data_IF_011622255029
#
_entry.id   IF_011622255029
#
_cell.length_a   1.000
_cell.length_b   1.000
_cell.length_c   1.000
_cell.angle_alpha   90.00
_cell.angle_beta   90.00
_cell.angle_gamma   90.00
#
_symmetry.space_group_name_H-M   'P 1'
#
loop_
_entity.id
_entity.type
_entity.pdbx_description
1 polymer ?
#
# COMPACT_ATOMS: atom_id res chain seq x y z
N UNK A 1 21.92 -9.18 24.70
CA UNK A 1 22.85 -10.24 25.61
C UNK A 1 23.03 -11.39 25.16
N UNK A 2 21.88 -12.22 24.72
CA UNK A 2 22.18 -13.82 24.17
C UNK A 2 21.67 -14.05 22.67
N UNK A 3 21.81 -12.77 22.19
CA UNK A 3 21.61 -13.45 20.91
C UNK A 3 22.73 -13.95 20.10
N UNK A 4 23.77 -13.85 20.52
CA UNK A 4 24.94 -14.64 20.11
C UNK A 4 25.52 -15.95 20.75
N UNK A 5 24.68 -16.01 21.50
CA UNK A 5 24.72 -17.34 22.36
C UNK A 5 24.39 -18.18 21.13
N UNK A 6 23.17 -18.09 20.44
CA UNK A 6 22.72 -18.78 18.68
C UNK A 6 23.83 -18.74 17.91
N UNK A 7 24.54 -19.72 17.52
CA UNK A 7 25.45 -20.15 16.36
C UNK A 7 25.47 -19.35 15.26
N UNK A 8 23.78 -19.22 14.54
CA UNK A 8 23.75 -18.52 13.02
C UNK A 8 23.57 -17.06 13.57
N UNK A 9 23.23 -16.25 14.48
CA UNK A 9 23.38 -14.93 14.49
C UNK A 9 24.52 -14.43 14.74
N UNK A 10 25.43 -15.35 15.78
CA UNK A 10 27.07 -15.00 15.26
C UNK A 10 27.29 -14.94 13.90
N UNK A 11 26.91 -16.24 13.39
CA UNK A 11 27.83 -16.20 11.60
C UNK A 11 27.16 -15.10 10.90
N UNK A 12 26.05 -14.67 10.99
CA UNK A 12 25.37 -13.80 10.27
C UNK A 12 25.83 -12.42 10.52
N UNK A 13 26.02 -12.16 11.81
CA UNK A 13 26.43 -10.91 12.39
C UNK A 13 27.89 -10.95 11.82
N UNK A 14 28.91 -11.81 11.88
CA UNK A 14 30.60 -11.78 11.27
C UNK A 14 30.12 -11.70 9.62
N UNK A 15 29.48 -12.46 9.25
CA UNK A 15 28.86 -12.43 7.69
C UNK A 15 29.14 -10.82 7.42
N UNK A 16 27.96 -10.10 8.06
CA UNK A 16 28.06 -8.52 7.62
C UNK A 16 29.37 -7.69 8.02
N UNK A 17 30.23 -8.12 9.10
CA UNK A 17 31.33 -7.71 9.75
C UNK A 17 32.31 -7.86 8.48
N UNK A 18 32.20 -8.86 7.69
CA UNK A 18 33.35 -9.52 6.88
C UNK A 18 33.22 -8.30 5.35
N UNK A 19 31.52 -8.13 4.97
CA UNK A 19 31.22 -7.59 3.97
C UNK A 19 31.55 -5.91 4.49
N UNK A 20 31.96 -5.19 5.49
CA UNK A 20 31.98 -3.80 6.11
C UNK A 20 33.74 -4.04 5.49
N UNK A 21 34.14 -5.02 6.16
CA UNK A 21 36.03 -4.63 6.32
C UNK A 21 36.46 -5.09 4.42
N UNK A 22 35.61 -5.69 3.67
CA UNK A 22 35.92 -6.23 2.36
C UNK A 22 35.66 -4.60 1.54
N UNK A 23 34.45 -4.16 1.87
CA UNK A 23 34.27 -2.85 0.96
C UNK A 23 34.66 -1.82 1.79
N UNK A 24 35.18 -1.91 2.83
CA UNK A 24 35.71 -0.45 3.26
C UNK A 24 37.08 -0.45 3.78
N UNK A 25 37.63 -0.95 4.18
CA UNK A 25 39.14 -1.30 4.82
C UNK A 25 40.15 -2.11 4.06
N UNK A 26 39.94 -3.44 3.40
CA UNK A 26 40.91 -4.04 2.90
C UNK A 26 41.54 -3.08 1.05
N UNK A 27 40.52 -2.34 0.24
CA UNK A 27 41.43 -1.51 -0.80
C UNK A 27 41.90 -0.02 -0.33
N UNK A 28 41.44 0.64 1.46
CA UNK A 28 42.42 1.58 1.65
C UNK A 28 41.31 2.63 1.30
N UNK A 29 40.22 2.62 0.85
CA UNK A 29 39.24 4.34 0.55
C UNK A 29 38.90 4.81 1.52
N UNK A 30 39.03 4.25 2.81
CA UNK A 30 39.05 4.88 3.98
C UNK A 30 39.37 6.00 4.47
N UNK A 31 40.84 5.49 4.19
CA UNK A 31 42.31 6.89 4.11
C UNK A 31 42.32 7.95 3.03
N UNK A 32 42.09 7.00 2.18
CA UNK A 32 41.36 8.19 0.58
C UNK A 32 40.64 9.40 1.55
N UNK A 33 39.46 8.75 1.48
CA UNK A 33 38.36 9.53 2.06
C UNK A 33 38.45 10.22 3.60
N UNK A 34 39.65 9.76 4.36
CA UNK A 34 40.05 10.83 5.45
C UNK A 34 40.72 11.90 5.11
N UNK A 35 41.80 11.85 3.97
CA UNK A 35 42.52 12.42 4.05
C UNK A 35 41.89 13.60 3.09
N UNK A 36 40.83 13.21 2.10
CA UNK A 36 40.14 14.43 2.20
C UNK A 36 39.15 15.15 2.61
N UNK A 37 38.43 14.45 3.76
CA UNK A 37 38.21 15.21 4.96
C UNK A 37 38.99 15.79 5.47
N UNK A 38 39.94 15.39 5.86
CA UNK A 38 40.88 16.24 6.43
C UNK A 38 41.39 17.62 5.94
N UNK A 39 41.71 17.42 4.62
CA UNK A 39 41.56 18.34 3.73
C UNK A 39 40.38 19.27 3.79
N UNK A 40 39.32 19.48 3.38
CA UNK A 40 38.27 19.73 3.86
C UNK A 40 38.17 20.82 5.11
N UNK A 41 38.69 20.07 6.15
CA UNK A 41 38.29 21.21 7.24
C UNK A 41 39.38 21.65 8.01
N UNK A 42 40.60 21.61 7.15
CA UNK A 42 42.19 21.93 7.64
C UNK A 42 42.00 23.09 8.09
N UNK A 43 41.70 24.41 6.84
CA UNK A 43 41.57 25.42 7.07
C UNK A 43 40.79 26.14 8.50
N UNK A 44 39.61 25.40 8.83
CA UNK A 44 38.99 25.86 9.96
C UNK A 44 39.84 25.59 11.14
N UNK A 45 40.43 24.34 11.07
CA UNK A 45 41.03 23.75 12.10
C UNK A 45 42.03 24.44 12.32
N UNK A 46 42.60 25.19 11.69
CA UNK A 46 44.20 26.02 11.66
C UNK A 46 44.05 27.37 12.38
N UNK A 47 42.57 28.18 11.46
CA UNK A 47 42.08 28.90 12.46
C UNK A 47 41.73 29.13 14.02
N UNK A 48 41.06 28.08 14.49
CA UNK A 48 41.02 27.87 15.86
C UNK A 48 41.90 27.83 16.44
N UNK A 49 42.08 29.08 17.58
CA UNK A 49 42.77 29.26 18.90
C UNK A 49 42.47 28.27 20.10
N UNK A 50 41.26 27.90 20.16
CA UNK A 50 40.46 27.37 21.39
C UNK A 50 40.68 25.56 21.43
N UNK A 51 41.64 25.05 20.49
CA UNK A 51 41.61 23.55 20.34
C UNK A 51 42.93 23.43 21.09
N UNK A 52 42.69 21.88 21.90
CA UNK A 52 43.51 21.52 23.22
C UNK A 52 44.46 20.55 22.17
N UNK A 53 44.73 20.32 21.06
CA UNK A 53 46.04 19.67 20.13
C UNK A 53 46.54 20.74 19.49
N UNK A 54 47.32 20.60 19.00
CA UNK A 54 48.56 21.12 17.78
C UNK A 54 48.09 20.95 16.64
N UNK A 55 48.60 21.77 15.63
CA UNK A 55 48.15 21.47 13.64
C UNK A 55 48.91 20.01 13.91
N UNK A 56 50.25 20.13 14.06
CA UNK A 56 50.95 18.68 13.95
C UNK A 56 49.82 17.71 14.41
N UNK A 57 49.56 17.74 15.68
CA UNK A 57 48.87 16.59 15.46
C UNK A 57 47.06 16.36 15.09
N UNK A 58 46.99 17.25 14.08
CA UNK A 58 45.44 17.44 13.91
C UNK A 58 46.08 16.65 12.14
N UNK A 59 46.96 16.92 12.23
CA UNK A 59 48.18 16.80 10.44
C UNK A 59 48.42 15.08 11.05
N UNK A 60 48.77 14.46 11.77
CA UNK A 60 49.66 13.52 11.91
C UNK A 60 48.24 12.17 12.64
N UNK A 61 47.43 12.69 13.55
CA UNK A 61 46.34 11.92 14.19
C UNK A 61 45.13 10.84 13.27
N UNK A 62 45.37 11.52 11.65
CA UNK A 62 44.60 10.66 10.72
C UNK A 62 45.39 9.12 10.46
N UNK A 63 46.60 9.13 10.73
CA UNK A 63 47.98 8.01 10.57
C UNK A 63 47.91 7.51 11.92
N UNK A 64 48.50 8.12 12.63
CA UNK A 64 49.23 7.48 14.02
C UNK A 64 48.81 8.09 15.01
N UNK A 65 49.04 7.45 16.20
CA UNK A 65 48.07 7.31 17.52
C UNK A 65 49.09 8.54 18.03
N UNK A 66 48.38 9.73 18.31
CA UNK A 66 48.66 11.28 19.28
C UNK A 66 48.88 11.29 20.36
N UNK A 67 50.07 11.38 21.28
CA UNK A 67 50.06 11.06 22.88
C UNK A 67 49.83 12.80 23.53
N UNK A 68 48.82 13.19 24.22
CA UNK A 68 49.02 14.02 25.02
C UNK A 68 48.25 13.87 26.72
N UNK A 69 47.73 14.59 27.17
CA UNK A 69 46.80 14.09 28.08
C UNK A 69 46.11 12.87 28.49
N UNK A 70 46.19 12.24 27.36
CA UNK A 70 45.66 10.95 26.76
C UNK A 70 45.66 10.66 25.84
N UNK A 71 46.08 9.28 25.17
CA UNK A 71 45.99 8.86 23.66
C UNK A 71 44.99 8.88 22.65
N UNK A 72 44.93 9.46 21.68
CA UNK A 72 44.39 9.49 20.51
C UNK A 72 44.33 8.87 19.20
N UNK A 73 43.91 7.85 19.61
CA UNK A 73 44.46 6.78 18.49
C UNK A 73 44.61 7.26 17.11
N UNK A 74 45.44 7.35 16.33
CA UNK A 74 45.56 7.41 14.89
C UNK A 74 44.42 6.47 13.84
N UNK A 75 43.24 7.01 13.36
CA UNK A 75 42.80 6.51 12.20
C UNK A 75 42.65 5.32 11.61
N UNK A 76 43.90 5.81 10.87
CA UNK A 76 44.31 4.23 10.60
C UNK A 76 44.95 3.55 10.89
N UNK A 77 45.86 4.05 12.19
CA UNK A 77 46.87 2.83 13.59
C UNK A 77 45.47 1.80 13.76
N UNK A 78 44.11 2.82 13.85
CA UNK A 78 43.09 1.86 14.61
C UNK A 78 42.08 1.19 14.07
N UNK A 79 42.10 1.29 12.70
CA UNK A 79 41.57 0.57 11.35
C UNK A 79 41.83 -0.80 11.29
N UNK A 80 42.92 -0.51 10.72
CA UNK A 80 44.18 -1.24 10.56
C UNK A 80 44.39 -2.45 11.35
N UNK A 81 44.72 -1.87 12.84
CA UNK A 81 44.67 -3.28 14.12
C UNK A 81 43.24 -3.60 14.34
N UNK A 82 42.52 -2.92 14.13
CA UNK A 82 40.60 -3.47 14.20
C UNK A 82 40.25 -4.89 12.74
N UNK A 83 40.70 -4.20 11.49
CA UNK A 83 40.67 -5.04 10.69
C UNK A 83 41.45 -6.42 10.57
N UNK A 84 43.16 -6.65 11.29
CA UNK A 84 44.11 -7.45 11.57
C UNK A 84 43.23 -8.30 12.27
N UNK A 85 42.92 -7.49 13.97
CA UNK A 85 42.22 -8.38 14.80
C UNK A 85 40.91 -9.23 14.50
N UNK A 86 39.57 -8.27 13.88
CA UNK A 86 38.89 -9.71 13.34
C UNK A 86 38.86 -10.39 12.05
N UNK A 87 39.76 -9.85 10.92
CA UNK A 87 40.08 -11.20 9.91
C UNK A 87 40.07 -12.42 10.80
N UNK A 88 41.27 -12.21 11.83
CA UNK A 88 42.05 -13.62 12.24
C UNK A 88 41.05 -14.31 13.45
N UNK A 89 39.88 -13.32 13.42
CA UNK A 89 38.89 -13.82 14.97
C UNK A 89 37.90 -15.39 13.73
N UNK A 90 37.69 -16.32 14.88
CA UNK A 90 37.01 -17.47 14.46
C UNK A 90 35.85 -17.15 13.95
N UNK A 91 35.94 -17.94 12.64
CA UNK A 91 34.61 -17.35 12.21
C UNK A 91 34.57 -16.57 10.98
N UNK A 92 35.34 -15.68 10.82
CA UNK A 92 35.64 -14.92 9.44
C UNK A 92 36.07 -15.46 8.41
N UNK A 93 37.51 -16.66 9.00
CA UNK A 93 37.88 -17.35 7.58
C UNK A 93 36.94 -18.67 7.43
N UNK A 94 37.00 -19.17 6.04
CA UNK A 94 36.65 -20.32 5.48
C UNK A 94 34.91 -20.28 5.47
N UNK A 95 34.67 -19.15 5.25
CA UNK A 95 33.26 -19.02 4.56
C UNK A 95 32.55 -19.87 3.24
N UNK A 96 31.75 -20.39 3.28
CA UNK A 96 30.97 -21.20 2.10
C UNK A 96 31.55 -19.48 1.08
N UNK A 97 31.13 -20.09 -0.01
CA UNK A 97 30.79 -19.16 -1.81
C UNK A 97 30.12 -19.55 -1.90
N UNK A 98 28.69 -18.34 -2.04
CA UNK A 98 28.08 -18.30 -3.53
C UNK A 98 28.16 -17.76 -4.64
N UNK A 99 27.89 -18.56 -5.38
CA UNK A 99 27.81 -18.36 -7.15
C UNK A 99 26.80 -18.91 -7.75
N UNK A 100 26.60 -18.02 -9.11
CA UNK A 100 26.10 -18.82 -10.32
C UNK A 100 24.14 -18.76 -10.05
N UNK A 101 23.44 -17.83 -8.97
CA UNK A 101 22.14 -17.67 -8.63
C UNK A 101 21.74 -17.56 -9.71
N UNK A 102 20.50 -18.58 -10.19
CA UNK A 102 19.21 -18.81 -11.21
C UNK A 102 18.08 -18.72 -10.86
N UNK A 103 17.07 -18.56 -11.25
CA UNK A 103 15.90 -19.03 -11.25
C UNK A 103 14.86 -19.96 -12.38
N UNK A 104 14.12 -20.10 -12.27
CA UNK A 104 13.21 -20.95 -13.32
C UNK A 104 11.65 -21.39 -12.91
N UNK A 105 10.78 -21.10 -14.18
CA UNK A 105 10.83 -20.59 -15.55
C UNK A 105 11.45 -18.61 -15.25
N UNK A 106 12.17 -18.60 -16.46
CA UNK A 106 12.67 -17.13 -16.92
C UNK A 106 11.34 -16.31 -16.27
N UNK A 107 10.17 -16.74 -17.09
CA UNK A 107 9.20 -15.70 -17.09
C UNK A 107 8.19 -16.33 -16.55
N UNK A 108 7.90 -16.20 -15.38
CA UNK A 108 7.02 -16.98 -13.93
C UNK A 108 6.01 -16.26 -14.51
N UNK A 109 4.41 -17.71 -14.36
CA UNK A 109 3.07 -17.22 -14.21
C UNK A 109 2.80 -16.92 -12.71
N UNK A 110 1.32 -16.31 -12.32
CA UNK A 110 1.35 -16.70 -11.40
C UNK A 110 0.59 -18.01 -11.13
N UNK A 111 1.53 -18.47 -9.82
CA UNK A 111 0.88 -20.17 -9.62
C UNK A 111 1.98 -21.20 -10.05
N UNK A 112 2.93 -20.55 -10.40
CA UNK A 112 4.10 -21.33 -11.05
C UNK A 112 4.96 -22.07 -10.08
N UNK A 113 5.84 -22.84 -10.02
CA UNK A 113 6.24 -23.54 -8.62
C UNK A 113 8.04 -23.00 -9.42
N UNK A 114 8.52 -21.58 -8.85
CA UNK A 114 9.37 -20.99 -9.09
C UNK A 114 10.73 -21.52 -8.24
N UNK A 115 11.47 -22.03 -9.29
CA UNK A 115 12.74 -22.92 -8.73
C UNK A 115 14.14 -21.93 -8.81
N UNK A 116 14.71 -21.52 -7.39
CA UNK A 116 15.59 -21.21 -7.24
C UNK A 116 16.87 -21.93 -7.32
N UNK A 117 17.88 -22.00 -7.44
CA UNK A 117 19.45 -22.54 -8.08
C UNK A 117 20.56 -21.86 -7.48
N UNK A 118 21.22 -22.56 -7.02
CA UNK A 118 22.62 -21.60 -6.76
C UNK A 118 23.66 -22.67 -6.54
N UNK A 119 24.98 -22.45 -6.85
CA UNK A 119 26.30 -23.27 -7.07
C UNK A 119 26.66 -22.70 -5.37
N UNK A 120 27.08 -23.64 -4.14
CA UNK A 120 27.64 -23.47 -3.44
C UNK A 120 28.87 -24.30 -3.05
N UNK A 121 29.59 -23.51 -2.46
CA UNK A 121 30.90 -24.87 -2.34
C UNK A 121 31.17 -23.84 -0.14
N UNK A 122 31.10 -25.38 0.00
CA UNK A 122 31.74 -25.32 1.51
C UNK A 122 30.50 -25.01 2.70
N UNK A 123 29.53 -25.29 2.22
CA UNK A 123 27.99 -25.36 3.03
C UNK A 123 27.48 -26.58 3.80
N UNK A 124 27.23 -26.48 4.99
CA UNK A 124 26.36 -27.42 5.70
C UNK A 124 24.68 -27.17 5.66
N UNK A 125 24.30 -26.00 5.80
CA UNK A 125 23.07 -25.10 5.36
C UNK A 125 22.98 -24.11 4.98
N UNK A 126 22.03 -24.14 3.72
CA UNK A 126 21.83 -23.40 2.60
C UNK A 126 19.87 -22.77 3.16
N UNK A 127 19.83 -21.37 3.28
CA UNK A 127 18.70 -21.09 3.40
C UNK A 127 18.50 -19.92 2.24
N UNK A 128 17.08 -20.27 1.73
CA UNK A 128 16.37 -18.61 0.79
C UNK A 128 15.45 -17.89 1.79
N UNK A 129 15.83 -16.98 1.97
CA UNK A 129 14.85 -16.37 2.54
C UNK A 129 13.98 -15.39 1.51
N UNK A 130 12.96 -15.00 1.52
CA UNK A 130 12.19 -14.33 0.18
C UNK A 130 10.97 -13.76 1.07
N UNK A 131 10.44 -12.95 -0.07
CA UNK A 131 9.33 -11.89 0.86
C UNK A 131 8.16 -11.39 -1.03
N UNK A 132 7.38 -11.12 -0.55
CA UNK A 132 6.35 -10.61 -1.48
C UNK A 132 6.09 -9.32 -1.24
N UNK A 133 6.42 -8.19 -2.41
CA UNK A 133 6.14 -6.88 -1.72
C UNK A 133 7.05 -6.46 -0.97
N UNK A 134 7.26 -4.65 -1.12
CA UNK A 134 8.56 -4.17 -0.34
C UNK A 134 8.36 -4.53 1.51
N UNK A 135 7.61 -4.76 2.24
CA UNK A 135 7.34 -4.60 3.64
C UNK A 135 6.81 -5.70 4.41
N UNK A 136 6.72 -6.92 3.64
CA UNK A 136 6.17 -8.08 4.12
C UNK A 136 7.71 -8.43 4.69
N UNK A 137 7.27 -9.74 6.14
CA UNK A 137 8.40 -10.19 6.65
C UNK A 137 8.96 -11.36 5.34
N UNK A 138 10.47 -11.65 5.81
CA UNK A 138 10.63 -12.35 4.98
C UNK A 138 10.57 -13.77 5.51
N UNK A 139 9.97 -14.82 4.79
CA UNK A 139 9.78 -16.57 4.58
C UNK A 139 11.27 -17.10 4.52
N UNK A 140 11.27 -18.07 5.35
CA UNK A 140 12.58 -18.84 4.98
C UNK A 140 12.33 -20.35 4.33
N UNK A 141 12.89 -20.70 3.44
CA UNK A 141 13.27 -22.26 3.39
C UNK A 141 14.52 -22.59 3.42
N UNK A 142 14.56 -24.04 3.45
CA UNK A 142 16.12 -24.69 2.98
C UNK A 142 16.28 -24.63 1.96
N UNK A 143 17.80 -24.49 0.87
CA UNK A 143 17.96 -24.92 -0.31
C UNK A 143 18.49 -26.00 0.11
N UNK A 144 18.72 -27.24 -1.43
CA UNK A 144 19.06 -28.80 -0.50
C UNK A 144 19.79 -28.67 -1.91
N UNK A 145 20.55 -29.79 -2.22
CA UNK A 145 21.73 -30.21 -2.57
C UNK A 145 21.69 -32.30 -2.93
N UNK A 146 20.17 -32.14 -2.77
CA UNK A 146 19.64 -33.92 -2.81
C UNK A 146 19.75 -34.73 -3.67
N UNK A 147 19.02 -33.93 -4.67
CA UNK A 147 18.77 -34.86 -6.40
C UNK A 147 17.25 -34.69 -6.00
N UNK A 148 16.36 -33.92 -4.94
CA UNK A 148 15.38 -33.65 -5.13
C UNK A 148 14.86 -32.29 -5.01
N UNK A 149 13.36 -32.48 -5.09
CA UNK A 149 12.88 -30.60 -5.54
C UNK A 149 13.07 -29.39 -5.67
N UNK A 150 13.16 -29.93 -7.39
CA UNK A 150 14.01 -29.48 -8.22
C UNK A 150 15.52 -29.59 -8.47
N UNK A 151 16.02 -30.10 -7.03
CA UNK A 151 17.51 -30.21 -7.98
C UNK A 151 17.64 -31.75 -8.71
N UNK A 152 18.80 -31.51 -9.69
CA UNK A 152 18.79 -32.74 -10.72
C UNK A 152 19.45 -33.69 -9.86
N UNK A 153 20.46 -33.33 -9.17
CA UNK A 153 21.70 -34.31 -9.16
C UNK A 153 22.10 -34.09 -7.63
N UNK A 154 22.19 -35.18 -6.89
CA UNK A 154 22.53 -35.31 -5.61
C UNK A 154 24.13 -34.99 -4.98
N UNK A 155 24.42 -34.19 -4.55
CA UNK A 155 25.67 -33.63 -3.88
C UNK A 155 26.98 -33.02 -5.00
N UNK A 156 26.25 -32.09 -6.10
CA UNK A 156 26.93 -31.86 -7.06
C UNK A 156 27.23 -30.61 -6.51
N UNK A 157 26.84 -29.71 -5.63
CA UNK A 157 26.81 -27.94 -5.11
C UNK A 157 25.85 -27.36 -5.33
N UNK A 158 24.87 -27.91 -6.48
CA UNK A 158 23.43 -27.28 -6.59
C UNK A 158 22.97 -26.97 -5.58
N UNK A 159 22.85 -26.31 -4.89
CA UNK A 159 21.48 -25.99 -3.73
C UNK A 159 20.25 -25.68 -4.57
N UNK A 160 18.81 -25.90 -4.23
CA UNK A 160 18.09 -25.68 -4.89
C UNK A 160 16.79 -25.37 -3.97
N UNK A 161 15.92 -24.56 -4.13
CA UNK A 161 14.66 -24.50 -3.15
C UNK A 161 13.84 -23.95 -4.41
N UNK A 162 12.29 -24.42 -4.19
CA UNK A 162 11.26 -24.28 -4.88
C UNK A 162 10.36 -23.02 -3.56
N UNK A 163 9.59 -22.18 -4.14
CA UNK A 163 8.46 -21.39 -3.97
C UNK A 163 7.75 -21.25 -4.95
N UNK A 164 5.95 -20.76 -4.58
CA UNK A 164 5.29 -20.98 -5.46
C UNK A 164 5.18 -19.35 -5.59
N UNK A 165 5.37 -19.20 -7.09
CA UNK A 165 5.29 -17.80 -7.45
C UNK A 165 3.96 -17.17 -7.53
N UNK A 166 3.74 -15.54 -6.92
CA UNK A 166 2.35 -15.23 -6.73
C UNK A 166 1.96 -14.16 -7.50
N UNK A 167 2.89 -14.14 -8.46
CA UNK A 167 2.67 -12.61 -9.50
C UNK A 167 2.99 -11.22 -9.61
N UNK A 168 3.15 -11.38 -8.01
CA UNK A 168 3.93 -9.71 -7.37
C UNK A 168 5.12 -10.01 -7.06
N UNK A 169 5.63 -8.70 -7.31
CA UNK A 169 7.03 -8.87 -6.72
C UNK A 169 7.66 -9.10 -5.74
N UNK A 170 8.83 -10.33 -6.69
CA UNK A 170 9.90 -11.12 -5.59
C UNK A 170 10.88 -10.95 -4.90
N UNK A 171 11.06 -10.32 -3.71
CA UNK A 171 12.30 -10.17 -3.38
C UNK A 171 12.96 -11.09 -2.64
N UNK A 172 14.26 -11.63 -2.84
CA UNK A 172 15.28 -12.69 -2.01
C UNK A 172 16.08 -12.57 -1.75
N UNK A 173 17.08 -13.34 -1.13
CA UNK A 173 18.30 -13.70 -0.54
C UNK A 173 18.40 -14.93 -0.22
N UNK A 174 19.79 -15.29 -0.59
CA UNK A 174 20.60 -16.48 0.20
C UNK A 174 21.38 -16.43 1.27
N UNK A 175 21.29 -17.24 2.51
CA UNK A 175 21.82 -17.82 3.32
C UNK A 175 23.12 -18.75 3.92
N UNK A 176 24.40 -18.68 3.37
CA UNK A 176 25.03 -20.28 3.85
C UNK A 176 25.45 -20.46 4.57
N UNK A 177 25.73 -21.18 5.51
CA UNK A 177 26.97 -21.15 6.48
C UNK A 177 27.06 -22.46 7.03
N UNK A 178 28.27 -23.09 7.10
CA UNK A 178 29.13 -23.83 7.78
C UNK A 178 28.96 -24.06 9.22
N UNK A 179 29.85 -25.10 9.58
CA UNK A 179 30.32 -24.94 11.23
C UNK A 179 31.07 -24.10 11.86
N UNK A 180 31.66 -22.63 10.88
CA UNK A 180 32.34 -21.89 11.54
C UNK A 180 31.92 -20.89 11.20
N UNK A 181 31.17 -20.28 9.99
CA UNK A 181 30.87 -19.42 9.13
C UNK A 181 29.65 -19.39 8.07
N UNK A 182 29.47 -18.09 8.61
CA UNK A 182 28.26 -17.58 7.05
C UNK A 182 28.80 -16.50 6.25
N UNK A 183 27.95 -16.67 5.20
CA UNK A 183 27.66 -15.56 3.58
C UNK A 183 26.28 -15.44 3.42
N UNK A 184 26.44 -14.20 2.69
CA UNK A 184 24.82 -13.39 2.19
C UNK A 184 25.45 -13.24 0.36
N UNK A 185 24.27 -13.34 -0.13
CA UNK A 185 24.34 -13.19 -1.25
C UNK A 185 22.99 -12.30 -1.61
N UNK A 186 22.72 -11.13 -2.09
CA UNK A 186 23.75 -10.34 -1.93
C UNK A 186 24.37 -10.03 -0.50
N UNK A 187 25.59 -9.55 -0.65
CA UNK A 187 26.74 -9.24 0.56
C UNK A 187 25.67 -8.43 1.61
N UNK A 188 25.40 -7.24 1.05
CA UNK A 188 24.37 -6.63 1.86
C UNK A 188 22.81 -6.68 2.25
N UNK A 189 22.73 -8.15 2.08
CA UNK A 189 20.99 -8.36 2.35
C UNK A 189 20.36 -8.21 3.09
N UNK A 190 20.60 -7.12 4.20
CA UNK A 190 19.28 -6.51 4.97
C UNK A 190 18.79 -5.33 3.87
N UNK A 191 19.67 -4.71 3.09
CA UNK A 191 19.28 -3.40 2.01
C UNK A 191 19.23 -4.39 0.23
N UNK A 192 20.08 -4.66 -0.05
CA UNK A 192 20.04 -5.36 -1.32
C UNK A 192 19.53 -7.01 -1.28
N UNK A 193 18.47 -7.07 -2.32
CA UNK A 193 17.86 -8.43 -2.40
C UNK A 193 17.99 -8.66 -3.98
N UNK A 194 17.98 -9.57 -4.37
CA UNK A 194 17.59 -10.16 -5.79
C UNK A 194 16.15 -9.87 -5.99
N UNK A 195 15.76 -9.51 -7.00
CA UNK A 195 14.16 -9.55 -7.62
C UNK A 195 13.82 -9.75 -8.60
N UNK A 196 12.50 -10.58 -9.01
CA UNK A 196 11.96 -11.00 -9.78
C UNK A 196 10.35 -9.99 -9.51
N UNK A 197 10.25 -9.53 -11.10
CA UNK A 197 9.26 -8.33 -10.97
C UNK A 197 7.90 -9.61 -11.10
N UNK A 198 7.01 -8.55 -10.42
CA UNK A 198 5.79 -8.90 -10.95
C UNK A 198 4.82 -9.05 -12.16
N UNK A 199 3.87 -10.05 -12.95
CA UNK A 199 3.29 -10.12 -14.10
C UNK A 199 2.23 -9.04 -14.10
N UNK A 200 1.04 -8.77 -12.76
CA UNK A 200 0.29 -7.52 -13.25
C UNK A 200 0.48 -6.33 -12.90
N UNK A 201 -0.17 -5.84 -13.76
CA UNK A 201 -0.25 -3.82 -14.02
C UNK A 201 -0.82 -3.55 -12.91
N UNK A 202 -0.88 -2.11 -12.78
CA UNK A 202 -2.30 -1.14 -12.25
C UNK A 202 -3.55 -1.43 -13.33
N UNK A 203 -4.68 -1.60 -12.93
CA UNK A 203 -5.62 -2.13 -13.54
C UNK A 203 -5.85 -3.43 -14.24
N UNK A 204 -5.34 -4.13 -13.86
CA UNK A 204 -5.14 -5.93 -14.32
C UNK A 204 -6.38 -6.39 -12.70
N UNK A 205 -6.03 -5.58 -11.34
CA UNK A 205 -7.11 -6.23 -10.62
C UNK A 205 -7.78 -4.80 -9.97
N UNK A 206 -8.82 -4.80 -10.21
CA UNK A 206 -10.08 -3.57 -9.57
C UNK A 206 -11.08 -3.71 -9.07
N UNK A 207 -11.37 -2.66 -8.29
CA UNK A 207 -12.57 -2.70 -7.62
C UNK A 207 -13.53 -2.47 -8.52
N UNK A 208 -14.15 -3.01 -8.45
CA UNK A 208 -15.62 -3.33 -9.98
C UNK A 208 -16.85 -2.86 -9.04
N UNK A 209 -17.44 -3.32 -8.02
CA UNK A 209 -18.78 -3.07 -7.70
C UNK A 209 -18.71 -3.12 -6.14
N UNK A 210 -19.63 -1.97 -5.67
CA UNK A 210 -19.63 -1.91 -3.93
C UNK A 210 -21.12 -1.98 -3.78
N UNK A 211 -21.73 -2.45 -2.27
CA UNK A 211 -23.18 -1.80 -2.19
C UNK A 211 -22.93 -1.68 -0.61
N UNK A 212 -22.66 -0.26 0.36
CA UNK A 212 -22.35 0.24 1.55
C UNK A 212 -23.58 0.46 1.98
N UNK A 213 -25.11 -0.01 1.64
CA UNK A 213 -26.06 -0.09 2.20
C UNK A 213 -26.92 -1.62 1.73
N UNK A 214 -26.43 -2.50 2.26
CA UNK A 214 -27.22 -3.87 1.13
C UNK A 214 -28.21 -3.95 2.81
N UNK A 215 -29.70 -4.11 2.37
CA UNK A 215 -30.80 -4.22 3.31
C UNK A 215 -31.39 -5.98 2.82
N UNK A 216 -31.33 -6.08 1.85
CA UNK A 216 -32.38 -7.23 1.68
C UNK A 216 -31.94 -7.89 -0.07
N UNK A 217 -30.71 -7.33 -0.42
CA UNK A 217 -30.42 -7.53 -2.04
C UNK A 217 -29.24 -9.09 -1.86
N UNK A 218 -28.49 -8.82 -1.30
CA UNK A 218 -27.82 -9.88 -1.53
C UNK A 218 -27.18 -10.64 0.61
N UNK A 219 -27.51 -11.83 0.90
CA UNK A 219 -27.14 -12.26 1.70
C UNK A 219 -26.08 -13.00 1.60
N UNK A 220 -25.01 -13.46 2.92
CA UNK A 220 -23.81 -14.33 2.99
C UNK A 220 -24.26 -15.42 3.31
N UNK A 221 -23.65 -16.65 3.64
CA UNK A 221 -23.29 -17.90 4.19
C UNK A 221 -24.58 -17.96 5.27
N UNK A 222 -24.12 -17.25 6.23
CA UNK A 222 -24.97 -16.80 7.45
C UNK A 222 -26.34 -16.27 7.58
N UNK A 223 -26.92 -15.97 5.85
CA UNK A 223 -27.64 -15.55 5.37
C UNK A 223 -28.03 -13.72 6.32
N UNK A 224 -27.20 -13.27 6.87
CA UNK A 224 -26.98 -12.34 6.84
C UNK A 224 -26.85 -10.80 5.55
N UNK A 225 -27.11 -10.00 5.43
CA UNK A 225 -27.15 -8.83 4.17
C UNK A 225 -26.04 -7.91 5.06
N UNK A 226 -24.95 -8.00 4.97
CA UNK A 226 -23.93 -7.26 4.70
C UNK A 226 -23.81 -6.41 4.12
N UNK A 227 -22.84 -5.42 4.09
CA UNK A 227 -22.25 -4.62 3.00
C UNK A 227 -20.93 -5.30 2.17
N UNK A 228 -21.15 -5.41 0.87
CA UNK A 228 -20.03 -6.15 0.24
C UNK A 228 -19.05 -5.04 -0.82
N UNK A 229 -18.30 -5.57 -1.11
CA UNK A 229 -17.20 -4.84 -2.04
C UNK A 229 -17.19 -6.45 -3.38
N UNK A 230 -16.79 -6.20 -4.20
CA UNK A 230 -16.61 -7.29 -6.22
C UNK A 230 -15.12 -6.34 -6.16
N UNK A 231 -14.01 -7.05 -6.03
CA UNK A 231 -13.10 -7.38 -6.58
C UNK A 231 -13.30 -8.14 -8.23
N UNK A 232 -12.41 -7.69 -9.45
CA UNK A 232 -12.53 -8.04 -10.55
C UNK A 232 -10.82 -8.11 -11.19
N UNK A 233 -10.49 -9.52 -11.79
CA UNK A 233 -9.63 -9.55 -12.13
C UNK A 233 -9.45 -8.99 -14.21
N UNK A 234 -9.23 -8.03 -14.60
CA UNK A 234 -9.57 -7.67 -15.95
C UNK A 234 -8.36 -8.22 -17.02
N UNK A 235 -7.40 -8.86 -16.39
CA UNK A 235 -6.17 -9.87 -17.36
C UNK A 235 -6.46 -10.76 -18.14
N UNK A 236 -5.57 -11.11 -18.55
CA UNK A 236 -5.87 -12.64 -19.06
C UNK A 236 -4.76 -13.71 -18.81
N UNK A 237 -4.44 -12.94 -17.30
CA UNK A 237 -3.83 -14.09 -16.31
C UNK A 237 -4.59 -13.94 -14.81
N UNK A 238 -4.23 -15.51 -14.21
CA UNK A 238 -4.71 -15.14 -12.80
C UNK A 238 -4.14 -14.32 -12.10
N UNK A 239 -4.54 -13.61 -11.04
CA UNK A 239 -4.20 -12.82 -10.14
C UNK A 239 -3.64 -13.11 -8.70
N UNK A 240 -2.99 -13.81 -8.01
CA UNK A 240 -2.81 -13.52 -6.62
C UNK A 240 -2.91 -13.10 -5.79
N UNK A 241 -3.67 -12.83 -5.04
CA UNK A 241 -4.07 -11.62 -4.11
C UNK A 241 -3.15 -11.74 -2.47
N UNK A 242 -2.60 -12.78 -2.48
CA UNK A 242 -1.20 -12.71 -1.27
C UNK A 242 -0.67 -11.49 -1.40
N UNK A 243 -0.58 -10.68 -0.41
CA UNK A 243 0.58 -9.44 -0.65
C UNK A 243 -0.46 -8.19 -0.47
N UNK A 244 -1.65 -8.41 -1.85
CA UNK A 244 -2.19 -7.27 -1.30
C UNK A 244 -3.46 -7.48 -0.35
N UNK A 245 -4.28 -5.70 -0.06
CA UNK A 245 -4.98 -4.86 0.55
C UNK A 245 -5.58 -4.39 0.44
N UNK A 246 -7.26 -4.59 1.24
CA UNK A 246 -7.90 -3.24 1.14
C UNK A 246 -8.34 -2.48 2.06
N UNK A 247 -8.82 -1.23 1.97
CA UNK A 247 -8.65 -0.28 3.04
C UNK A 247 -9.77 0.67 2.75
N UNK A 248 -10.10 1.20 4.11
CA UNK A 248 -11.29 2.50 3.91
C UNK A 248 -10.14 3.27 4.40
N UNK A 249 -9.09 3.34 4.58
CA UNK A 249 -8.70 4.40 5.76
C UNK A 249 -7.02 4.44 4.64
N UNK A 250 -6.88 5.84 4.43
CA UNK A 250 -5.91 6.31 3.07
C UNK A 250 -4.35 5.96 4.14
N UNK A 251 -4.67 6.41 5.97
CA UNK A 251 -3.42 6.65 6.56
C UNK A 251 -3.00 5.12 6.81
N UNK A 252 -3.85 4.02 6.56
CA UNK A 252 -3.78 2.76 6.93
C UNK A 252 -3.70 2.04 5.47
N UNK A 253 -2.93 1.83 4.49
CA UNK A 253 -3.20 1.08 3.40
C UNK A 253 -3.32 -0.21 3.25
N UNK A 254 -2.63 -1.00 4.16
CA UNK A 254 -2.50 -2.52 4.64
C UNK A 254 -3.17 -2.87 5.78
N UNK A 255 -4.21 -1.83 5.80
CA UNK A 255 -5.95 -2.62 6.88
C UNK A 255 -6.10 -3.98 7.20
N UNK A 256 -6.15 -4.15 5.95
CA UNK A 256 -6.80 -5.95 5.83
C UNK A 256 -6.25 -6.67 4.43
N UNK A 257 -5.54 -7.66 4.93
CA UNK A 257 -4.94 -8.25 3.81
C UNK A 257 -5.78 -8.99 3.01
N UNK A 258 -5.99 -9.41 1.78
CA UNK A 258 -6.39 -10.43 1.28
C UNK A 258 -5.89 -11.78 1.39
N UNK A 259 -7.09 -12.74 1.12
CA UNK A 259 -6.26 -14.22 1.40
C UNK A 259 -5.47 -14.24 0.62
N UNK A 260 -4.75 -15.51 1.01
CA UNK A 260 -3.92 -16.26 0.08
C UNK A 260 -4.79 -17.01 -1.06
N UNK A 261 -5.28 -16.45 -1.87
CA UNK A 261 -5.75 -17.35 -3.13
C UNK A 261 -5.77 -16.75 -4.18
N UNK A 262 -6.41 -17.54 -5.75
CA UNK A 262 -6.17 -16.54 -7.05
C UNK A 262 -7.75 -16.31 -7.32
N UNK A 263 -7.67 -14.95 -8.58
CA UNK A 263 -8.64 -14.91 -9.01
C UNK A 263 -8.54 -15.14 -10.71
N UNK A 264 -9.45 -16.02 -11.24
CA UNK A 264 -9.03 -16.06 -12.70
C UNK A 264 -9.35 -15.22 -13.64
N UNK A 265 -8.65 -14.93 -14.85
CA UNK A 265 -8.99 -14.32 -15.85
C UNK A 265 -10.76 -13.91 -15.81
N UNK A 266 -11.32 -12.80 -16.10
CA UNK A 266 -12.86 -12.32 -15.87
C UNK A 266 -13.57 -13.02 -14.63
N UNK A 267 -12.78 -13.19 -13.74
CA UNK A 267 -13.71 -13.57 -12.62
C UNK A 267 -13.84 -12.48 -11.54
N UNK A 268 -14.39 -12.87 -10.63
CA UNK A 268 -14.70 -11.77 -8.96
C UNK A 268 -14.42 -11.95 -7.85
N UNK A 269 -14.06 -11.99 -7.18
CA UNK A 269 -14.34 -11.91 -6.05
C UNK A 269 -15.07 -10.92 -4.85
N UNK A 270 -15.94 -11.65 -3.69
CA UNK A 270 -17.01 -10.98 -3.17
C UNK A 270 -15.88 -11.10 -1.86
N UNK A 271 -16.00 -9.51 -1.10
CA UNK A 271 -15.48 -9.23 -0.11
C UNK A 271 -16.48 -8.55 0.92
N UNK A 272 -17.42 -9.20 1.96
CA UNK A 272 -17.77 -8.85 2.76
C UNK A 272 -17.39 -8.01 3.87
N UNK A 273 -18.21 -6.77 3.76
CA UNK A 273 -17.44 -5.72 4.40
C UNK A 273 -18.13 -5.60 6.02
N UNK A 274 -18.00 -6.10 7.33
CA UNK A 274 -18.93 -6.52 7.72
C UNK A 274 -18.15 -6.39 9.25
N UNK A 275 -16.74 -6.63 9.32
CA UNK A 275 -16.04 -6.91 10.20
C UNK A 275 -16.01 -8.45 11.52
N UNK A 276 -16.65 -9.01 10.41
CA UNK A 276 -16.94 -10.82 10.81
C UNK A 276 -15.60 -11.63 10.23
N UNK A 277 -14.57 -11.51 10.45
CA UNK A 277 -13.67 -12.16 9.28
C UNK A 277 -13.50 -13.44 10.55
N UNK A 278 -14.52 -14.35 10.92
CA UNK A 278 -14.47 -15.63 11.25
C UNK A 278 -15.12 -16.63 10.56
N UNK A 279 -16.30 -15.45 9.68
CA UNK A 279 -17.50 -16.34 9.25
C UNK A 279 -16.78 -16.82 7.78
N UNK A 280 -17.83 -18.09 7.23
CA UNK A 280 -17.54 -18.31 5.97
C UNK A 280 -17.36 -17.39 4.71
N UNK A 281 -16.67 -17.34 4.37
CA UNK A 281 -16.32 -16.67 2.93
C UNK A 281 -14.76 -15.68 3.16
N UNK A 282 -15.38 -14.74 2.58
CA UNK A 282 -14.13 -13.68 2.41
C UNK A 282 -14.66 -12.36 3.59
N UNK A 283 -14.44 -12.19 4.41
CA UNK A 283 -14.97 -11.21 5.25
C UNK A 283 -13.73 -9.72 5.86
N UNK A 284 -13.83 -8.97 5.44
CA UNK A 284 -12.78 -7.81 5.95
C UNK A 284 -12.88 -7.47 7.33
N UNK A 285 -11.85 -6.89 7.63
CA UNK A 285 -12.09 -6.27 9.10
C UNK A 285 -12.54 -4.78 9.59
N UNK A 286 -13.17 -4.56 8.56
CA UNK A 286 -13.82 -2.95 8.37
C UNK A 286 -15.08 -3.24 7.63
N UNK A 287 -15.65 -2.23 7.86
CA UNK A 287 -17.74 -2.03 7.46
C UNK A 287 -17.32 -0.77 6.32
N UNK A 288 -18.20 -0.51 5.69
CA UNK A 288 -18.51 0.31 4.32
C UNK A 288 -19.23 1.28 5.34
N UNK A 289 -19.19 3.11 5.23
CA UNK A 289 -19.84 3.85 5.33
C UNK A 289 -20.93 4.85 4.51
N UNK A 290 -22.85 3.96 4.74
CA UNK A 290 -23.20 4.41 3.39
C UNK A 290 -23.44 5.82 3.15
N UNK A 291 -22.89 6.56 4.21
CA UNK A 291 -23.27 8.02 3.86
C UNK A 291 -21.43 8.48 3.26
N UNK A 292 -20.72 7.49 2.34
CA UNK A 292 -19.79 7.99 1.43
C UNK A 292 -18.23 7.77 2.36
N UNK A 293 -17.36 7.31 1.39
CA UNK A 293 -16.11 7.31 2.16
C UNK A 293 -15.03 6.81 0.71
N UNK A 294 -13.69 6.54 1.28
CA UNK A 294 -12.76 5.97 0.24
C UNK A 294 -12.54 4.84 0.57
N UNK A 295 -12.15 4.16 -0.58
CA UNK A 295 -11.39 2.46 -0.80
C UNK A 295 -10.14 2.54 -1.47
N UNK A 296 -9.54 2.04 -0.74
CA UNK A 296 -7.66 1.52 -1.35
C UNK A 296 -7.99 -0.06 -2.12
N UNK A 297 -7.40 -0.11 -2.88
CA UNK A 297 -6.80 -1.36 -2.99
C UNK A 297 -5.08 -1.49 -3.06
N UNK A 298 -4.36 -1.94 -2.62
CA UNK A 298 -2.85 -1.53 -2.29
C UNK A 298 -2.33 -3.15 -2.46
N UNK A 299 -0.87 -3.05 -2.29
CA UNK A 299 0.05 -3.84 -2.21
C UNK A 299 0.87 -3.53 -1.21
N UNK A 300 1.86 -4.74 -0.61
CA UNK A 300 2.70 -4.55 0.65
C UNK A 300 3.25 -3.11 0.52
N UNK A 301 4.04 -3.05 -0.34
CA UNK A 301 4.11 -1.16 -0.19
C UNK A 301 3.75 -0.57 -0.08
N UNK A 302 2.58 -0.72 0.24
CA UNK A 302 1.47 0.53 0.23
C UNK A 302 1.41 1.20 -0.95
N UNK A 303 1.55 0.85 -2.25
CA UNK A 303 1.48 1.55 -3.43
C UNK A 303 -0.19 1.10 -3.92
N UNK A 304 -0.82 1.91 -4.22
CA UNK A 304 -2.20 2.36 -4.72
C UNK A 304 -2.39 1.48 -6.10
N UNK A 305 -2.91 0.21 -5.96
CA UNK A 305 -3.43 -0.33 -7.27
C UNK A 305 -4.44 0.09 -7.90
N UNK A 306 -5.46 0.67 -7.12
CA UNK A 306 -6.75 0.80 -7.79
C UNK A 306 -7.57 1.42 -6.03
N UNK A 307 -8.03 2.49 -6.46
CA UNK A 307 -9.40 3.42 -5.63
C UNK A 307 -10.56 4.03 -5.93
N UNK A 308 -10.92 4.19 -5.12
CA UNK A 308 -12.11 4.75 -5.04
C UNK A 308 -12.75 5.80 -4.06
N UNK A 309 -13.44 6.94 -4.39
CA UNK A 309 -14.14 7.79 -3.74
C UNK A 309 -15.41 7.47 -3.97
N UNK A 310 -16.57 7.00 -3.43
CA UNK A 310 -18.09 6.64 -3.22
C UNK A 310 -18.98 7.70 -2.17
N UNK A 311 -19.84 8.24 -3.19
CA UNK A 311 -20.87 9.13 -2.68
C UNK A 311 -21.78 8.45 -1.61
N UNK A 312 -22.79 8.91 -0.80
CA UNK A 312 -24.03 8.42 -0.32
C UNK A 312 -24.52 7.98 -1.22
N UNK A 313 -24.60 6.46 -0.46
CA UNK A 313 -25.60 5.28 -1.74
C UNK A 313 -26.71 5.08 -0.91
N UNK A 314 -27.47 4.39 -1.84
CA UNK A 314 -28.64 4.00 -1.97
C UNK A 314 -29.33 2.57 -1.20
N UNK A 315 -29.84 2.03 -0.41
CA UNK A 315 -30.34 0.97 0.35
C UNK A 315 -30.50 0.51 -1.18
N UNK A 316 -29.91 -1.07 -1.25
CA UNK A 316 -30.03 -2.42 -2.07
C UNK A 316 -29.75 -1.76 -3.46
N UNK A 317 -29.19 -0.85 -3.84
CA UNK A 317 -28.59 -0.12 -5.09
C UNK A 317 -27.25 -0.44 -5.15
N UNK A 318 -26.42 -0.33 -5.90
CA UNK A 318 -24.58 -1.01 -6.17
C UNK A 318 -24.31 0.13 -6.99
N UNK A 319 -22.65 0.33 -6.51
CA UNK A 319 -21.73 1.80 -7.14
C UNK A 319 -20.99 0.74 -7.67
N UNK A 320 -21.13 0.82 -9.10
CA UNK A 320 -20.31 0.01 -9.88
C UNK A 320 -19.26 0.70 -11.48
N UNK A 321 -18.60 0.16 -11.59
CA UNK A 321 -18.25 0.77 -12.66
C UNK A 321 -18.60 -0.17 -14.52
N UNK A 322 -19.22 1.29 -14.80
CA UNK A 322 -19.75 0.12 -16.32
C UNK A 322 -19.05 1.31 -17.61
N UNK A 323 -18.85 1.23 -18.44
CA UNK A 323 -18.60 -0.71 -18.39
C UNK A 323 -17.89 -1.10 -17.28
N UNK A 324 -18.18 -3.23 -17.58
CA UNK A 324 -17.32 -3.45 -16.22
C UNK A 324 -15.85 -3.59 -16.48
N UNK A 325 -15.07 -3.60 -15.42
CA UNK A 325 -13.94 -3.45 -15.20
C UNK A 325 -13.13 -2.02 -15.80
N UNK A 326 -13.78 -1.18 -16.23
CA UNK A 326 -12.74 0.01 -17.14
C UNK A 326 -13.73 1.04 -17.21
N UNK A 327 -15.06 1.03 -16.85
CA UNK A 327 -15.95 2.39 -16.96
C UNK A 327 -15.42 2.94 -15.46
N UNK A 328 -16.37 4.15 -15.79
CA UNK A 328 -16.58 5.49 -14.44
C UNK A 328 -18.00 4.65 -13.56
N UNK A 329 -17.63 4.90 -12.39
CA UNK A 329 -18.76 4.54 -11.34
C UNK A 329 -19.91 5.56 -11.33
N UNK A 330 -20.85 4.14 -11.00
CA UNK A 330 -22.19 4.62 -11.60
C UNK A 330 -23.43 4.08 -10.62
N UNK A 331 -24.30 4.30 -10.35
CA UNK A 331 -25.63 3.61 -9.70
C UNK A 331 -25.96 2.61 -10.42
N UNK A 332 -26.03 1.08 -10.25
CA UNK A 332 -26.79 0.74 -10.83
C UNK A 332 -27.23 -0.22 -9.92
N UNK A 333 -28.32 -1.25 -10.31
CA UNK A 333 -29.03 -2.65 -10.21
C UNK A 333 -28.12 -3.44 -9.38
N UNK A 334 -27.64 -4.08 -8.43
CA UNK A 334 -26.67 -4.88 -8.32
C UNK A 334 -26.74 -6.11 -8.95
N UNK A 335 -25.12 -6.29 -9.44
CA UNK A 335 -25.06 -7.81 -10.74
C UNK A 335 -24.39 -8.58 -9.51
N UNK A 336 -23.60 -8.25 -8.50
CA UNK A 336 -22.66 -9.35 -7.56
C UNK A 336 -22.31 -10.56 -8.00
N UNK A 337 -21.17 -10.54 -8.28
CA UNK A 337 -20.21 -12.04 -9.27
C UNK A 337 -20.59 -11.95 -10.29
N UNK A 338 -21.02 -11.04 -10.77
CA UNK A 338 -21.35 -10.89 -12.69
C UNK A 338 -21.09 -9.70 -13.11
N UNK A 339 -21.08 -9.50 -14.47
CA UNK A 339 -20.84 -8.77 -15.42
C UNK A 339 -21.67 -7.46 -15.24
N UNK A 340 -21.24 -5.97 -15.07
CA UNK A 340 -21.91 -4.65 -14.96
C UNK A 340 -22.76 -4.32 -15.88
N UNK A 341 -22.04 -4.83 -17.40
CA UNK A 341 -22.78 -4.53 -18.73
C UNK A 341 -24.07 -4.61 -18.56
N UNK A 342 -25.05 -5.20 -17.93
CA UNK A 342 -26.17 -6.21 -17.72
C UNK A 342 -26.89 -5.19 -17.09
N UNK A 343 -26.17 -4.46 -16.41
CA UNK A 343 -26.96 -3.61 -15.28
C UNK A 343 -27.86 -2.60 -15.47
N UNK A 344 -28.90 -2.65 -15.18
CA UNK A 344 -29.81 -1.17 -15.52
C UNK A 344 -29.00 0.20 -14.42
N UNK A 345 -28.85 1.06 -15.07
CA UNK A 345 -28.60 2.40 -14.38
C UNK A 345 -29.50 3.15 -13.72
N UNK A 346 -29.49 2.91 -12.50
CA UNK A 346 -30.78 3.55 -11.46
C UNK A 346 -29.88 5.27 -11.47
N UNK A 347 -30.66 5.74 -11.86
CA UNK A 347 -30.40 7.46 -11.59
C UNK A 347 -30.68 7.78 -10.52
N UNK A 348 -29.57 8.65 -9.86
CA UNK A 348 -29.47 9.55 -8.15
C UNK A 348 -30.68 10.21 -8.71
N UNK A 349 -31.81 10.12 -7.62
CA UNK A 349 -32.46 11.24 -7.33
C UNK A 349 -31.89 12.56 -7.19
N UNK A 350 -32.08 13.92 -7.79
CA UNK A 350 -31.75 14.93 -7.93
C UNK A 350 -31.72 15.27 -6.39
N UNK A 351 -30.76 15.88 -5.69
CA UNK A 351 -31.00 16.48 -4.52
C UNK A 351 -31.70 17.64 -4.99
N UNK A 352 -32.86 17.83 -4.50
CA UNK A 352 -32.96 19.60 -4.23
C UNK A 352 -33.24 20.01 -3.16
N UNK A 353 -32.52 21.12 -2.98
CA UNK A 353 -32.48 22.00 -1.70
C UNK A 353 -33.07 23.41 -2.44
N UNK A 354 -34.33 23.76 -1.13
CA UNK A 354 -34.71 24.80 -1.47
C UNK A 354 -34.16 25.66 0.18
N UNK A 355 -33.68 26.70 0.12
CA UNK A 355 -33.84 27.42 1.63
C UNK A 355 -34.51 28.51 1.66
N UNK A 356 -35.10 29.12 2.98
CA UNK A 356 -35.84 30.34 2.54
C UNK A 356 -35.82 31.15 3.82
N UNK A 357 -34.97 32.85 3.85
CA UNK A 357 -34.99 33.40 4.67
C UNK A 357 -35.41 35.01 4.20
N UNK A 358 -35.54 35.71 5.26
CA UNK A 358 -35.60 35.44 6.82
C UNK A 358 -37.38 34.89 6.32
N UNK A 359 -37.75 34.03 7.97
CA UNK A 359 -39.14 33.33 8.14
C UNK A 359 -39.03 33.71 9.37
N UNK A 360 -40.01 34.44 9.93
CA UNK A 360 -41.24 35.20 9.64
C UNK A 360 -40.54 35.94 8.34
N UNK A 361 -41.43 36.35 7.28
CA UNK A 361 -41.16 37.11 6.29
C UNK A 361 -41.73 38.51 6.10
N UNK A 362 -41.36 39.75 6.23
CA UNK A 362 -42.03 40.76 6.27
C UNK A 362 -42.18 41.13 4.36
N UNK A 363 -41.23 41.52 3.80
CA UNK A 363 -41.01 42.54 2.75
C UNK A 363 -40.51 41.62 1.77
N UNK A 364 -39.22 41.05 2.08
CA UNK A 364 -38.11 40.17 1.01
C UNK A 364 -37.82 39.15 1.85
N UNK A 365 -38.47 37.88 0.87
CA UNK A 365 -37.49 36.94 1.01
C UNK A 365 -36.73 36.17 0.16
N UNK A 366 -35.76 35.87 0.76
CA UNK A 366 -34.36 35.29 -0.05
C UNK A 366 -34.64 34.24 -0.51
N UNK A 367 -34.35 33.06 -1.31
CA UNK A 367 -34.52 31.76 -1.28
C UNK A 367 -32.93 31.60 -2.09
N UNK A 368 -32.38 30.47 -1.54
CA UNK A 368 -31.23 29.38 -2.03
C UNK A 368 -32.14 28.31 -2.65
N UNK A 369 -31.68 27.61 -4.32
CA UNK A 369 -31.92 27.26 -4.58
C UNK A 369 -30.81 26.18 -5.21
N UNK A 370 -30.40 24.94 -4.36
CA UNK A 370 -29.66 24.15 -5.13
C UNK A 370 -30.43 23.04 -5.67
N UNK A 371 -29.79 22.60 -7.34
CA UNK A 371 -30.23 21.77 -8.43
C UNK A 371 -29.60 21.35 -9.34
N UNK A 372 -29.59 19.91 -9.51
CA UNK A 372 -28.73 19.60 -10.28
C UNK A 372 -29.56 19.39 -11.48
N UNK A 373 -30.47 19.83 -11.74
CA UNK A 373 -31.65 19.84 -13.32
C UNK A 373 -32.33 21.12 -13.29
N UNK A 374 -32.61 21.59 -13.78
CA UNK A 374 -33.58 22.51 -14.62
C UNK A 374 -34.23 22.28 -13.57
N UNK A 375 -34.85 23.35 -12.65
CA UNK A 375 -35.99 23.25 -11.73
C UNK A 375 -37.05 24.34 -11.37
N UNK A 376 -38.10 24.25 -11.07
CA UNK A 376 -39.38 25.41 -11.00
C UNK A 376 -39.35 26.02 -9.78
N UNK A 377 -39.20 27.17 -9.36
CA UNK A 377 -39.67 27.88 -8.23
C UNK A 377 -41.30 27.89 -8.08
N UNK A 378 -42.14 27.23 -7.36
CA UNK A 378 -43.29 28.24 -7.23
C UNK A 378 -43.91 28.82 -5.72
N UNK A 379 -44.57 29.77 -5.55
CA UNK A 379 -44.72 30.22 -4.80
C UNK A 379 -46.60 30.04 -4.24
N UNK A 380 -46.83 29.93 -3.22
CA UNK A 380 -48.33 29.76 -3.05
C UNK A 380 -49.13 30.01 -1.79
N UNK A 381 -50.23 30.51 -2.02
CA UNK A 381 -50.93 31.17 -0.81
C UNK A 381 -51.36 29.79 -0.28
N UNK A 382 -52.03 29.78 1.28
CA UNK A 382 -52.91 28.85 1.99
C UNK A 382 -53.67 27.81 1.62
N UNK A 383 -54.34 28.14 0.36
CA UNK A 383 -55.56 27.80 -0.35
C UNK A 383 -55.10 27.13 -1.73
N UNK A 384 -53.43 26.96 -1.94
CA UNK A 384 -53.03 26.66 -3.28
C UNK A 384 -53.24 27.73 -4.31
N UNK A 385 -53.08 28.80 -4.66
CA UNK A 385 -53.21 29.49 -4.95
C UNK A 385 -52.06 30.38 -5.57
N UNK A 386 -51.53 30.07 -6.83
CA UNK A 386 -50.34 30.62 -7.51
C UNK A 386 -49.95 31.55 -7.76
N UNK A 387 -49.15 32.27 -6.76
CA UNK A 387 -48.46 34.01 -6.80
C UNK A 387 -47.44 34.04 -7.71
N UNK A 388 -46.38 32.87 -7.80
CA UNK A 388 -45.21 33.27 -8.39
C UNK A 388 -44.72 32.18 -8.96
N UNK A 389 -44.46 31.91 -10.08
CA UNK A 389 -43.18 30.87 -10.66
C UNK A 389 -42.81 31.80 -11.51
N UNK A 390 -41.21 30.93 -11.48
CA UNK A 390 -40.04 30.89 -12.32
C UNK A 390 -39.32 29.54 -12.60
N UNK A 391 -38.28 29.35 -13.61
CA UNK A 391 -37.87 28.04 -13.88
C UNK A 391 -36.66 29.10 -13.44
N UNK A 392 -35.45 27.82 -12.85
CA UNK A 392 -34.15 28.60 -13.38
C UNK A 392 -33.01 26.68 -13.80
N UNK A 393 -32.06 27.36 -14.08
CA UNK A 393 -31.15 26.41 -14.67
C UNK A 393 -30.53 25.41 -13.54
N UNK A 394 -29.81 23.86 -13.70
CA UNK A 394 -28.88 23.66 -12.85
C UNK A 394 -27.87 24.47 -11.63
N UNK A 395 -27.71 24.22 -11.16
CA UNK A 395 -26.58 25.08 -10.11
C UNK A 395 -27.11 25.37 -8.57
N UNK A 396 -26.32 25.99 -7.97
CA UNK A 396 -26.70 26.86 -6.79
C UNK A 396 -27.27 28.40 -7.16
N UNK A 397 -28.25 28.67 -6.83
CA UNK A 397 -28.93 29.93 -7.23
C UNK A 397 -29.75 30.47 -6.17
N UNK A 398 -29.16 31.88 -6.32
CA UNK A 398 -29.83 32.75 -4.88
C UNK A 398 -30.80 33.69 -5.90
N UNK A 399 -32.09 33.82 -5.46
CA UNK A 399 -33.44 34.59 -6.06
C UNK A 399 -33.38 35.28 -4.53
N UNK A 400 -35.14 36.17 -5.03
CA UNK A 400 -35.42 36.67 -3.95
C UNK A 400 -37.49 36.74 -4.87
N UNK A 401 -38.31 36.93 -3.47
CA UNK A 401 -39.54 36.75 -3.55
C UNK A 401 -40.02 38.15 -3.05
N UNK A 402 -40.57 39.28 -3.56
CA UNK A 402 -41.25 40.43 -2.91
C UNK A 402 -42.88 39.80 -1.79
N UNK A 403 -42.37 39.97 -1.08
CA UNK A 403 -44.08 39.60 -0.10
C UNK A 403 -44.51 40.88 0.09
N UNK A 404 -43.94 42.06 -0.57
CA UNK A 404 -44.99 43.19 -0.32
C UNK A 404 -46.17 43.50 -0.83
N UNK A 405 -47.63 43.68 -0.02
CA UNK A 405 -48.76 43.52 -0.25
C UNK A 405 -49.74 42.61 0.22
N UNK A 406 -48.43 41.13 0.36
CA UNK A 406 -49.61 40.14 0.57
C UNK A 406 -49.72 40.24 2.23
N UNK A 407 -51.12 39.63 2.44
CA UNK A 407 -51.72 39.64 3.68
C UNK A 407 -50.80 38.72 4.83
N UNK A 408 -50.74 39.18 5.96
CA UNK A 408 -50.37 38.22 6.78
C UNK A 408 -50.92 36.65 7.08
N UNK A 409 -50.09 35.38 6.64
CA UNK A 409 -50.32 34.42 6.73
C UNK A 409 -49.70 33.62 6.29
N UNK A 410 -50.21 32.07 6.08
CA UNK A 410 -48.88 31.49 6.15
C UNK A 410 -49.02 31.07 4.45
N UNK A 411 -47.72 30.89 3.15
CA UNK A 411 -47.36 30.51 2.08
C UNK A 411 -46.53 29.42 1.58
N UNK A 412 -46.60 28.84 0.85
CA UNK A 412 -45.34 28.00 1.00
C UNK A 412 -44.65 27.99 -0.61
N UNK A 413 -43.57 27.93 -0.70
CA UNK A 413 -42.40 27.82 -1.34
C UNK A 413 -42.14 26.57 -1.72
N UNK A 414 -42.01 26.28 -2.91
CA UNK A 414 -42.31 24.92 -3.70
C UNK A 414 -41.30 25.17 -4.57
N UNK A 415 -40.10 23.83 -4.87
CA UNK A 415 -39.20 23.88 -5.73
C UNK A 415 -39.72 22.40 -6.66
N UNK A 416 -39.73 22.32 -8.30
CA UNK A 416 -39.66 21.05 -8.69
C UNK A 416 -38.69 21.14 -9.42
N UNK A 417 -37.82 20.01 -9.48
CA UNK A 417 -37.39 19.35 -10.34
C UNK A 417 -37.03 17.82 -10.81
N UNK A 418 -37.75 17.51 -12.57
CA UNK A 418 -38.13 15.86 -12.60
C UNK A 418 -38.91 15.59 -11.45
N UNK A 419 -38.69 14.37 -10.67
CA UNK A 419 -39.46 13.49 -10.21
C UNK A 419 -39.23 13.98 -8.32
N UNK A 420 -37.80 15.10 -7.98
CA UNK A 420 -38.27 15.72 -7.30
C UNK A 420 -38.71 16.98 -6.68
N UNK A 421 -38.96 17.11 -5.18
CA UNK A 421 -39.85 18.03 -4.92
C UNK A 421 -39.29 18.52 -3.59
N UNK A 422 -39.58 19.86 -3.28
CA UNK A 422 -38.80 20.51 -1.97
C UNK A 422 -39.90 21.44 -1.58
N UNK A 423 -39.86 21.99 -0.41
CA UNK A 423 -41.05 22.85 0.07
C UNK A 423 -40.86 23.11 1.19
N UNK A 424 -41.24 24.60 1.56
CA UNK A 424 -40.64 24.64 2.73
C UNK A 424 -42.26 26.07 2.98
N UNK A 425 -42.42 26.17 4.42
CA UNK A 425 -43.49 27.20 4.93
C UNK A 425 -43.02 28.09 5.19
N UNK A 426 -43.75 29.31 4.76
CA UNK A 426 -43.48 30.83 4.74
C UNK A 426 -44.49 31.20 5.72
N UNK A 427 -44.09 32.49 6.98
CA UNK A 427 -44.70 32.71 7.51
C UNK A 427 -44.66 34.28 6.79
N UNK A 428 -45.62 34.80 6.24
CA UNK A 428 -45.69 36.62 6.55
C UNK A 428 -46.14 37.24 7.11
N UNK A 429 -45.89 38.38 8.31
CA UNK A 429 -46.59 39.18 9.31
C UNK A 429 -47.16 40.22 8.64
#
# INVERSE_FOLDING_TARGET
RNLFEYSRYRKMYLAHIRTIIEENFLDADFVTRGEALSEFIENSVLADTNKFYSNADFQNNLYTTVTDLVEYPGLVDLMEGRTAYLSSYYGYQGAPSIDSISYNPQVPAAGDTLTITSKINNATEVLLSFRYGGKSLFETVSMNDSGLNGDEFPLDGMYTAQVVYHGADLAYYIFAENDSSGVFSPQRAAYEFYTIAGTFSEGDLVINELMASNKTSQSDDENEFDDWIELYNTSEAPIALLGLFLSDDLSDLNKWALPDMFIQPDDYLIVWADSETSQSGVHSNFKLNATGEQLFLSDAGSTILDSLTFPQQLDDVSYARKPNGTGSFTFLSATFNTSNDSATIIPKKASLVLDVHPNPVNETLFITIESQAKSMLSFYDAVGRLLYSNLFTAGIIQTTISTKGLKPGVYFSVLRSNDSLATKKVIKF
#
